data_IF_658705348248
#
_entry.id   IF_658705348248
#
_cell.length_a   1.000
_cell.length_b   1.000
_cell.length_c   1.000
_cell.angle_alpha   90.00
_cell.angle_beta   90.00
_cell.angle_gamma   90.00
#
_symmetry.space_group_name_H-M   'P 1'
#
loop_
_entity.id
_entity.type
_entity.pdbx_description
1 polymer ?
#
# COMPACT_ATOMS: atom_id res chain seq x y z
N UNK A 1 -11.56 30.35 -71.37
CA UNK A 1 -12.68 29.53 -70.58
C UNK A 1 -12.25 28.39 -70.32
N UNK A 2 -11.23 27.56 -71.03
CA UNK A 2 -11.03 26.26 -70.39
C UNK A 2 -10.22 26.26 -68.87
N UNK A 3 -9.64 26.88 -68.83
CA UNK A 3 -9.03 26.64 -67.33
C UNK A 3 -9.85 27.14 -66.37
N UNK A 4 -10.80 28.00 -66.19
CA UNK A 4 -11.69 27.67 -65.04
C UNK A 4 -12.90 26.63 -64.73
N UNK A 5 -13.13 26.11 -66.01
CA UNK A 5 -13.95 25.14 -66.39
C UNK A 5 -13.14 23.95 -65.44
N UNK A 6 -11.60 24.16 -65.78
CA UNK A 6 -11.17 23.06 -65.50
C UNK A 6 -10.79 22.83 -63.70
N UNK A 7 -10.86 23.95 -63.12
CA UNK A 7 -10.72 24.38 -61.92
C UNK A 7 -11.65 24.02 -61.56
N UNK A 8 -13.48 24.38 -61.40
CA UNK A 8 -14.26 24.39 -61.08
C UNK A 8 -14.48 22.76 -61.17
N UNK A 9 -14.38 22.27 -62.02
CA UNK A 9 -14.40 20.54 -62.07
C UNK A 9 -13.42 19.50 -60.93
N UNK A 10 -11.94 20.37 -60.84
CA UNK A 10 -10.91 20.29 -59.53
C UNK A 10 -12.14 19.94 -58.40
N UNK A 11 -12.32 21.46 -58.26
CA UNK A 11 -13.05 21.57 -57.08
C UNK A 11 -14.27 21.22 -56.38
N UNK A 12 -15.00 20.57 -57.61
CA UNK A 12 -15.92 19.77 -57.24
C UNK A 12 -15.49 17.74 -57.24
N UNK A 13 -14.78 17.30 -58.08
CA UNK A 13 -13.94 16.21 -57.35
C UNK A 13 -13.59 15.99 -56.19
N UNK A 14 -12.21 17.74 -55.98
CA UNK A 14 -12.44 16.99 -54.26
C UNK A 14 -13.61 17.27 -53.50
N UNK A 15 -14.41 17.98 -53.57
CA UNK A 15 -15.81 18.25 -52.79
C UNK A 15 -16.49 17.16 -52.86
N UNK A 16 -16.67 16.24 -53.72
CA UNK A 16 -17.32 15.14 -53.37
C UNK A 16 -16.69 13.65 -53.14
N UNK A 17 -15.06 14.08 -53.14
CA UNK A 17 -13.84 12.70 -52.39
C UNK A 17 -14.30 13.10 -50.88
N UNK A 18 -14.50 14.99 -50.16
CA UNK A 18 -14.63 15.32 -48.95
C UNK A 18 -16.14 14.56 -48.46
N UNK A 19 -17.13 14.56 -49.43
CA UNK A 19 -18.09 14.13 -48.76
C UNK A 19 -18.63 12.32 -49.01
N UNK A 20 -18.06 11.50 -49.77
CA UNK A 20 -18.11 10.66 -49.53
C UNK A 20 -16.91 9.76 -48.45
N UNK A 21 -15.74 10.82 -47.80
CA UNK A 21 -15.57 10.61 -47.10
C UNK A 21 -16.22 10.53 -45.52
N UNK A 22 -17.09 11.42 -45.48
CA UNK A 22 -17.87 11.95 -44.58
C UNK A 22 -19.05 10.98 -44.38
N UNK A 23 -19.22 10.25 -45.58
CA UNK A 23 -20.65 9.40 -45.46
C UNK A 23 -19.81 8.09 -45.13
N UNK A 24 -18.58 7.67 -45.64
CA UNK A 24 -18.10 6.87 -44.65
C UNK A 24 -17.65 6.78 -43.32
N UNK A 25 -17.64 8.00 -43.01
CA UNK A 25 -16.99 8.20 -41.09
C UNK A 25 -18.65 7.97 -40.39
N UNK A 26 -19.71 8.94 -41.51
CA UNK A 26 -21.07 8.48 -40.51
C UNK A 26 -21.82 7.46 -40.81
N UNK A 27 -21.53 6.46 -41.43
CA UNK A 27 -21.94 4.85 -42.21
C UNK A 27 -21.45 4.12 -40.85
N UNK A 28 -19.69 4.39 -40.22
CA UNK A 28 -19.58 3.44 -39.28
C UNK A 28 -19.66 3.85 -37.92
N UNK A 29 -19.96 5.55 -37.67
CA UNK A 29 -20.52 5.49 -36.35
C UNK A 29 -21.91 5.11 -36.31
N UNK A 30 -23.37 4.95 -37.31
CA UNK A 30 -24.22 4.43 -37.30
C UNK A 30 -24.15 2.89 -36.74
N UNK A 31 -23.21 2.13 -37.94
CA UNK A 31 -22.95 0.77 -37.74
C UNK A 31 -22.34 0.27 -36.29
N UNK A 32 -21.32 0.92 -35.30
CA UNK A 32 -21.25 1.42 -34.23
C UNK A 32 -22.19 1.26 -32.79
N UNK A 33 -23.02 2.24 -33.25
CA UNK A 33 -23.91 3.01 -32.70
C UNK A 33 -25.17 1.54 -32.37
N UNK A 34 -25.44 0.76 -33.76
CA UNK A 34 -26.03 -0.40 -33.93
C UNK A 34 -25.91 -1.81 -33.04
N UNK A 35 -24.64 -1.65 -33.09
CA UNK A 35 -23.85 -2.96 -32.11
C UNK A 35 -23.88 -2.42 -30.95
N UNK A 36 -23.70 -1.19 -30.33
CA UNK A 36 -23.33 -1.23 -29.13
C UNK A 36 -25.23 -1.27 -28.58
N UNK A 37 -26.73 -0.73 -29.33
CA UNK A 37 -27.47 -1.12 -28.93
C UNK A 37 -27.91 -2.27 -28.48
N UNK A 38 -27.81 -3.04 -29.75
CA UNK A 38 -27.62 -4.71 -29.55
C UNK A 38 -26.97 -5.23 -28.51
N UNK A 39 -25.44 -4.99 -28.19
CA UNK A 39 -25.42 -5.44 -26.77
C UNK A 39 -26.18 -5.33 -25.67
N UNK A 40 -26.19 -3.78 -25.58
CA UNK A 40 -26.92 -3.50 -24.32
C UNK A 40 -28.07 -4.17 -24.59
N UNK A 41 -28.82 -4.49 -25.26
CA UNK A 41 -30.43 -5.49 -25.19
C UNK A 41 -30.06 -6.71 -25.22
N UNK A 42 -28.98 -7.22 -24.65
CA UNK A 42 -28.69 -8.63 -25.13
C UNK A 42 -28.06 -9.10 -23.07
N UNK A 43 -27.67 -7.63 -22.97
CA UNK A 43 -27.29 -7.46 -21.69
C UNK A 43 -28.33 -7.65 -20.68
N UNK A 44 -29.58 -6.19 -21.24
CA UNK A 44 -30.36 -6.56 -20.43
C UNK A 44 -31.41 -7.97 -20.50
N UNK A 45 -32.11 -8.08 -21.68
CA UNK A 45 -32.33 -9.47 -22.03
C UNK A 45 -31.58 -10.83 -21.21
N UNK A 46 -30.60 -11.09 -20.92
CA UNK A 46 -29.92 -12.09 -19.96
C UNK A 46 -29.97 -11.76 -18.56
N UNK A 47 -29.86 -10.33 -18.08
CA UNK A 47 -30.15 -10.22 -16.67
C UNK A 47 -31.62 -10.34 -16.33
N UNK A 48 -32.48 -9.66 -17.02
CA UNK A 48 -34.06 -10.24 -17.18
C UNK A 48 -34.61 -11.43 -16.67
N UNK A 49 -33.79 -12.39 -17.47
CA UNK A 49 -33.99 -13.71 -17.29
C UNK A 49 -33.14 -14.27 -16.35
N UNK A 50 -32.44 -13.82 -15.69
CA UNK A 50 -31.59 -14.26 -14.24
C UNK A 50 -32.22 -13.59 -13.07
N UNK A 51 -33.06 -12.80 -13.26
CA UNK A 51 -33.79 -12.23 -11.98
C UNK A 51 -35.26 -12.94 -12.32
N UNK A 52 -35.66 -13.18 -13.53
CA UNK A 52 -37.00 -13.93 -13.59
C UNK A 52 -36.69 -15.40 -12.80
N UNK A 53 -35.53 -16.24 -12.91
CA UNK A 53 -35.00 -17.40 -12.49
C UNK A 53 -35.35 -17.43 -11.22
N UNK A 54 -34.67 -16.26 -10.25
CA UNK A 54 -34.35 -16.02 -9.26
C UNK A 54 -35.42 -15.76 -8.40
N UNK A 55 -36.81 -14.64 -9.03
CA UNK A 55 -37.85 -14.49 -8.42
C UNK A 55 -39.01 -15.49 -8.76
N UNK A 56 -39.23 -16.31 -10.07
CA UNK A 56 -40.40 -16.81 -10.52
C UNK A 56 -40.29 -18.59 -10.30
N UNK A 57 -39.12 -19.20 -9.64
CA UNK A 57 -38.86 -20.48 -9.46
C UNK A 57 -39.52 -21.54 -10.18
N UNK A 58 -39.92 -22.50 -9.82
CA UNK A 58 -40.56 -23.29 -10.13
C UNK A 58 -41.93 -23.24 -10.84
N UNK A 59 -42.36 -22.97 -12.14
CA UNK A 59 -43.79 -22.46 -12.53
C UNK A 59 -44.95 -23.11 -11.79
N UNK A 60 -45.00 -24.31 -11.77
CA UNK A 60 -45.90 -25.83 -10.85
C UNK A 60 -46.23 -24.92 -8.93
N UNK A 61 -45.54 -24.01 -8.71
CA UNK A 61 -45.97 -24.07 -6.99
C UNK A 61 -46.72 -22.26 -7.43
N UNK A 62 -47.32 -22.05 -6.22
CA UNK A 62 -47.73 -20.53 -6.10
C UNK A 62 -47.02 -19.29 -5.60
N UNK A 63 -46.84 -18.11 -6.35
CA UNK A 63 -45.90 -17.36 -6.27
C UNK A 63 -45.25 -16.81 -4.77
N UNK A 64 -46.02 -16.92 -3.78
CA UNK A 64 -45.84 -16.90 -2.21
C UNK A 64 -45.34 -18.37 -1.70
N UNK A 65 -45.31 -19.18 -2.14
CA UNK A 65 -44.56 -20.66 -1.97
C UNK A 65 -43.27 -20.75 -2.46
N UNK A 66 -42.99 -20.48 -3.52
CA UNK A 66 -41.95 -20.30 -4.57
C UNK A 66 -40.55 -19.36 -3.83
N UNK A 67 -41.23 -18.38 -3.25
CA UNK A 67 -40.35 -17.45 -2.41
C UNK A 67 -39.74 -18.34 -1.36
N UNK A 68 -40.17 -18.61 -0.65
CA UNK A 68 -40.05 -19.96 0.35
C UNK A 68 -39.24 -20.79 0.11
N UNK A 69 -39.13 -21.47 -1.15
CA UNK A 69 -38.66 -23.28 -1.28
C UNK A 69 -37.60 -22.49 -1.83
N UNK A 70 -37.65 -21.40 -2.68
CA UNK A 70 -36.30 -20.85 -2.39
C UNK A 70 -34.97 -20.42 -1.83
N UNK A 71 -35.69 -19.50 -0.98
CA UNK A 71 -35.31 -19.71 0.27
C UNK A 71 -34.44 -20.49 1.25
N UNK A 72 -35.14 -21.70 1.20
CA UNK A 72 -35.49 -22.48 1.80
C UNK A 72 -33.94 -23.14 1.14
N UNK A 73 -34.31 -23.75 -0.05
CA UNK A 73 -33.45 -24.11 -1.26
C UNK A 73 -31.85 -23.25 -0.62
N UNK A 74 -31.73 -21.93 -0.63
CA UNK A 74 -30.40 -21.31 -0.63
C UNK A 74 -29.95 -21.83 1.29
N UNK A 75 -30.66 -21.54 2.10
CA UNK A 75 -30.59 -22.25 3.34
C UNK A 75 -29.69 -23.36 3.51
N UNK A 76 -30.30 -24.20 2.88
CA UNK A 76 -29.64 -25.79 2.33
C UNK A 76 -28.63 -25.61 2.03
N UNK A 77 -28.33 -25.67 0.96
CA UNK A 77 -26.92 -25.07 -0.03
C UNK A 77 -26.15 -24.32 0.93
N UNK A 78 -26.23 -23.26 1.82
CA UNK A 78 -25.54 -22.32 2.44
C UNK A 78 -24.87 -23.10 3.37
N UNK A 79 -25.39 -24.06 4.51
CA UNK A 79 -25.79 -25.00 5.31
C UNK A 79 -24.94 -26.22 4.90
N UNK A 80 -25.09 -26.50 3.84
CA UNK A 80 -24.17 -27.76 3.07
C UNK A 80 -23.03 -27.48 2.71
N UNK A 81 -22.79 -26.14 2.23
CA UNK A 81 -21.34 -25.72 1.52
C UNK A 81 -20.84 -24.99 3.41
N UNK A 82 -21.40 -24.92 4.17
CA UNK A 82 -20.47 -24.97 5.84
C UNK A 82 -20.39 -26.08 6.32
N UNK A 83 -20.85 -27.04 6.28
CA UNK A 83 -20.87 -28.38 6.45
C UNK A 83 -19.39 -28.61 6.10
N UNK A 84 -19.18 -28.66 4.40
CA UNK A 84 -18.27 -29.19 3.81
C UNK A 84 -16.84 -28.52 3.51
N UNK A 85 -16.83 -26.98 4.57
CA UNK A 85 -15.89 -26.36 4.58
C UNK A 85 -15.34 -26.22 5.95
N UNK A 86 -16.24 -26.67 7.02
CA UNK A 86 -15.86 -27.35 7.70
C UNK A 86 -14.90 -28.86 8.21
N UNK A 87 -15.63 -29.62 7.48
CA UNK A 87 -15.16 -30.89 6.95
C UNK A 87 -13.35 -30.48 6.45
N UNK A 88 -13.00 -30.28 5.41
CA UNK A 88 -12.26 -29.27 4.47
C UNK A 88 -11.18 -28.87 5.89
N UNK A 89 -11.98 -27.76 6.50
CA UNK A 89 -10.74 -27.29 7.78
C UNK A 89 -10.20 -28.58 8.75
N UNK A 90 -10.95 -29.39 9.15
CA UNK A 90 -10.65 -30.56 10.22
C UNK A 90 -9.78 -31.01 9.63
N UNK A 91 -9.82 -31.46 7.93
CA UNK A 91 -8.70 -32.22 7.00
C UNK A 91 -7.28 -31.50 7.25
N UNK A 92 -7.65 -30.63 6.64
CA UNK A 92 -6.13 -29.25 6.63
C UNK A 92 -5.40 -29.39 7.47
N UNK A 93 -6.30 -29.56 9.28
CA UNK A 93 -5.84 -29.10 10.51
C UNK A 93 -4.57 -30.51 10.88
N UNK A 94 -5.48 -31.68 10.33
CA UNK A 94 -4.93 -32.79 10.68
C UNK A 94 -3.23 -33.07 9.63
N UNK A 95 -4.04 -32.99 8.31
CA UNK A 95 -2.41 -32.90 7.21
C UNK A 95 -1.34 -32.05 7.99
N UNK A 96 -1.77 -30.99 8.68
CA UNK A 96 -0.73 -29.61 9.63
C UNK A 96 -0.33 -30.53 10.40
N UNK A 97 -1.11 -31.46 11.38
CA UNK A 97 -0.40 -32.10 12.46
C UNK A 97 0.87 -33.28 11.92
N UNK A 98 0.33 -33.89 10.53
CA UNK A 98 0.80 -34.93 10.47
C UNK A 98 2.56 -34.18 9.44
N UNK A 99 2.17 -32.95 8.90
CA UNK A 99 3.44 -32.81 8.39
C UNK A 99 4.33 -32.04 9.65
N UNK A 100 3.55 -31.42 10.49
CA UNK A 100 4.62 -30.78 12.02
C UNK A 100 5.13 -32.52 12.71
N UNK A 101 4.62 -33.31 12.97
CA UNK A 101 5.04 -34.43 13.22
C UNK A 101 6.08 -35.30 12.55
N UNK A 102 5.98 -35.15 11.10
CA UNK A 102 7.70 -35.15 10.11
C UNK A 102 8.18 -34.84 10.14
N UNK A 103 8.41 -32.97 10.41
CA UNK A 103 9.48 -32.19 10.43
C UNK A 103 10.18 -32.50 11.16
N UNK A 104 9.25 -32.65 12.40
CA UNK A 104 9.84 -33.61 14.15
C UNK A 104 10.77 -34.40 14.41
N UNK A 105 10.39 -35.29 13.25
CA UNK A 105 11.01 -36.68 13.14
C UNK A 105 11.96 -36.38 12.47
N UNK A 106 11.92 -35.70 10.92
CA UNK A 106 13.31 -35.25 10.46
C UNK A 106 14.22 -34.71 10.94
N UNK A 107 13.98 -33.34 11.39
CA UNK A 107 15.28 -32.71 12.42
C UNK A 107 15.73 -33.26 13.00
N UNK A 108 14.99 -34.23 14.00
CA UNK A 108 15.40 -35.34 14.89
C UNK A 108 16.41 -36.77 14.54
N UNK A 109 16.17 -36.92 13.04
CA UNK A 109 17.20 -37.67 12.16
C UNK A 109 18.05 -36.86 11.90
N UNK A 110 17.95 -35.85 10.84
CA UNK A 110 19.28 -35.08 10.94
C UNK A 110 19.96 -34.62 11.79
N UNK A 111 19.63 -34.36 13.10
CA UNK A 111 20.22 -34.67 14.35
C UNK A 111 21.39 -36.11 14.48
N UNK A 112 20.43 -36.62 14.79
CA UNK A 112 21.11 -38.16 14.73
C UNK A 112 22.39 -38.44 13.75
N UNK A 113 21.89 -38.03 12.42
CA UNK A 113 23.03 -38.53 11.68
C UNK A 113 24.23 -37.67 11.64
N UNK A 114 23.74 -36.53 12.22
CA UNK A 114 24.99 -35.41 12.30
C UNK A 114 25.86 -35.99 13.52
N UNK A 115 25.14 -36.35 15.05
CA UNK A 115 25.73 -36.19 16.05
C UNK A 115 25.87 -37.87 16.48
N UNK A 116 25.29 -39.13 15.91
CA UNK A 116 25.18 -39.97 16.50
C UNK A 116 24.74 -40.40 17.35
N UNK A 117 24.51 -42.19 17.86
CA UNK A 117 23.15 -42.46 18.29
C UNK A 117 22.87 -42.19 20.09
N UNK A 118 23.65 -40.81 20.09
CA UNK A 118 23.72 -40.50 22.02
C UNK A 118 22.39 -39.13 21.55
N UNK A 119 21.84 -39.23 22.96
CA UNK A 119 20.64 -38.55 23.29
C UNK A 119 20.20 -37.01 22.47
N UNK A 120 19.08 -37.16 22.09
CA UNK A 120 19.10 -35.57 21.78
C UNK A 120 18.75 -34.44 22.43
N UNK A 121 19.98 -33.90 22.59
CA UNK A 121 20.09 -32.84 24.00
C UNK A 121 21.37 -32.09 24.30
N UNK A 122 22.23 -32.68 23.83
CA UNK A 122 23.86 -32.35 23.93
C UNK A 122 24.59 -32.00 22.64
N UNK A 123 24.59 -30.63 22.24
CA UNK A 123 24.84 -30.32 21.32
C UNK A 123 26.72 -30.63 21.18
N UNK A 124 27.50 -31.40 20.95
CA UNK A 124 28.29 -31.43 20.81
C UNK A 124 28.87 -30.40 19.92
N UNK A 125 28.94 -29.23 19.66
CA UNK A 125 30.08 -28.33 19.16
C UNK A 125 31.49 -29.37 19.20
N UNK A 126 32.66 -29.26 18.41
CA UNK A 126 33.80 -29.17 19.12
C UNK A 126 34.41 -28.20 19.95
N UNK A 127 34.76 -28.36 21.02
CA UNK A 127 35.13 -27.32 21.76
C UNK A 127 35.67 -25.52 21.32
N UNK A 128 36.35 -26.22 20.42
CA UNK A 128 37.23 -25.24 19.62
C UNK A 128 35.78 -24.15 18.71
N UNK A 129 34.95 -24.95 17.64
CA UNK A 129 33.94 -24.23 17.54
C UNK A 129 33.09 -23.29 18.32
N UNK A 130 33.01 -24.04 19.55
CA UNK A 130 32.13 -23.43 20.48
C UNK A 130 32.85 -21.86 21.07
N UNK A 131 34.03 -22.60 21.51
CA UNK A 131 34.89 -21.19 21.82
C UNK A 131 35.37 -20.15 20.99
N UNK A 132 35.01 -20.34 19.66
CA UNK A 132 35.26 -19.27 18.23
C UNK A 132 33.89 -18.49 18.37
N UNK A 133 33.00 -19.36 18.72
CA UNK A 133 31.48 -18.73 18.69
C UNK A 133 31.28 -17.56 20.12
N UNK A 134 31.67 -18.51 21.11
CA UNK A 134 31.85 -16.87 22.74
C UNK A 134 32.70 -16.39 22.15
N UNK A 135 33.74 -16.59 21.99
CA UNK A 135 34.78 -15.13 21.56
C UNK A 135 33.99 -13.99 20.33
N UNK A 136 33.53 -14.34 19.68
CA UNK A 136 32.67 -13.54 18.50
C UNK A 136 31.94 -12.84 19.41
N UNK A 137 31.11 -13.84 20.16
CA UNK A 137 29.98 -13.12 20.83
C UNK A 137 30.52 -12.27 22.13
N UNK A 138 31.59 -12.28 22.85
CA UNK A 138 32.14 -11.33 23.63
C UNK A 138 32.64 -10.30 23.31
N UNK A 139 33.21 -10.22 21.92
CA UNK A 139 33.91 -8.99 20.98
C UNK A 139 32.88 -8.06 20.65
N UNK A 140 31.89 -8.61 20.14
CA UNK A 140 30.67 -8.16 20.13
C UNK A 140 29.92 -7.30 20.76
N UNK A 141 29.81 -7.96 22.27
CA UNK A 141 29.27 -7.12 23.09
C UNK A 141 30.28 -6.29 23.16
N UNK A 142 31.27 -6.44 23.92
CA UNK A 142 32.19 -5.16 24.08
C UNK A 142 32.18 -3.78 23.08
N UNK A 143 32.02 -4.40 21.58
CA UNK A 143 32.10 -3.06 20.70
C UNK A 143 30.27 -2.61 20.82
N UNK A 144 29.00 -2.88 21.46
CA UNK A 144 27.97 -2.87 21.33
C UNK A 144 28.19 -1.54 22.88
N UNK A 145 28.76 -2.21 23.90
CA UNK A 145 29.01 -1.78 25.17
C UNK A 145 29.85 0.16 24.41
N UNK A 146 30.81 -0.36 23.79
CA UNK A 146 31.72 0.86 23.38
C UNK A 146 30.93 1.87 22.60
N UNK A 147 29.81 1.49 21.80
CA UNK A 147 29.03 2.72 21.08
C UNK A 147 27.90 2.43 21.62
N UNK A 148 27.57 2.13 22.52
CA UNK A 148 27.07 2.54 24.05
C UNK A 148 27.12 4.09 24.56
N UNK A 149 28.75 3.71 24.91
CA UNK A 149 29.02 4.77 25.57
C UNK A 149 29.35 5.89 24.75
N UNK A 150 30.01 5.74 23.49
CA UNK A 150 30.26 6.61 22.55
C UNK A 150 28.78 7.70 22.02
N UNK A 151 27.56 6.73 22.24
CA UNK A 151 26.50 7.76 21.51
C UNK A 151 25.84 8.30 22.92
N UNK A 152 26.17 8.07 24.03
CA UNK A 152 26.00 8.87 25.45
C UNK A 152 26.73 9.89 25.74
N UNK A 153 27.77 9.99 25.25
CA UNK A 153 28.49 11.45 25.24
C UNK A 153 27.86 12.29 24.18
N UNK A 154 27.93 11.45 23.26
CA UNK A 154 27.41 12.42 21.95
C UNK A 154 25.70 12.84 22.24
N UNK A 155 25.18 12.31 22.66
CA UNK A 155 23.65 12.88 23.36
C UNK A 155 24.08 13.68 24.53
N UNK A 156 24.88 13.82 25.36
CA UNK A 156 25.18 14.51 26.00
C UNK A 156 26.06 15.95 25.63
N UNK A 157 26.89 15.98 24.80
CA UNK A 157 27.34 16.90 23.90
C UNK A 157 26.36 17.84 22.87
N UNK A 158 25.09 16.91 22.40
CA UNK A 158 24.21 17.89 22.01
C UNK A 158 23.12 18.09 22.35
N UNK A 159 23.14 18.00 24.02
CA UNK A 159 21.98 18.57 24.87
C UNK A 159 22.69 20.42 25.34
N UNK A 160 24.51 19.88 25.52
CA UNK A 160 24.87 21.36 26.20
C UNK A 160 24.98 22.12 24.65
N UNK A 161 25.22 21.91 23.98
CA UNK A 161 24.75 22.73 22.00
C UNK A 161 23.37 23.25 22.40
N UNK A 162 22.09 22.54 22.36
CA UNK A 162 21.15 23.12 22.44
C UNK A 162 20.67 23.54 23.57
N UNK A 163 21.04 23.87 24.30
CA UNK A 163 20.79 24.74 25.96
C UNK A 163 21.62 26.10 25.42
N UNK A 164 22.78 25.81 24.33
CA UNK A 164 23.61 27.46 24.22
C UNK A 164 22.45 27.81 23.49
N UNK A 165 22.06 27.13 22.17
CA UNK A 165 21.24 27.15 21.62
C UNK A 165 19.92 28.22 21.86
N UNK A 166 18.99 27.89 23.05
CA UNK A 166 18.43 28.48 23.18
C UNK A 166 18.35 29.65 24.45
N UNK A 167 19.63 29.76 24.97
CA UNK A 167 19.84 30.86 25.45
C UNK A 167 20.44 32.00 24.52
N UNK A 168 21.03 31.56 23.17
CA UNK A 168 21.31 32.66 22.18
C UNK A 168 19.82 32.91 21.34
N UNK A 169 19.22 32.20 21.42
CA UNK A 169 17.39 32.10 21.06
C UNK A 169 16.88 33.69 22.25
N UNK A 170 16.66 33.32 23.30
CA UNK A 170 16.28 34.14 24.05
C UNK A 170 16.96 35.53 24.25
N UNK A 171 18.48 35.39 24.03
CA UNK A 171 19.02 36.67 24.31
C UNK A 171 18.56 37.30 22.57
N UNK A 172 18.36 37.12 21.74
CA UNK A 172 18.07 37.31 20.57
C UNK A 172 16.28 38.21 20.64
N UNK A 173 15.45 37.12 21.39
CA UNK A 173 14.15 37.71 21.20
C UNK A 173 14.16 38.93 22.38
N UNK A 174 15.00 38.78 23.22
CA UNK A 174 14.90 39.72 24.06
C UNK A 174 15.96 41.40 23.41
N UNK A 175 16.81 41.44 22.75
CA UNK A 175 17.49 42.45 21.94
C UNK A 175 16.30 42.60 20.52
N UNK A 176 15.65 41.62 20.07
CA UNK A 176 14.54 42.24 18.82
C UNK A 176 12.96 43.11 20.25
N UNK A 177 12.60 42.35 20.68
CA UNK A 177 11.67 43.10 21.80
C UNK A 177 12.67 44.83 22.28
N UNK A 178 13.70 44.58 22.72
CA UNK A 178 14.46 46.23 23.04
C UNK A 178 14.19 46.95 21.35
N UNK A 179 14.81 46.58 20.80
CA UNK A 179 14.32 47.30 19.05
C UNK A 179 13.69 47.88 18.56
N UNK A 180 12.22 46.65 18.70
CA UNK A 180 11.30 47.35 19.00
C UNK A 180 9.99 48.10 19.69
N UNK A 181 10.69 48.08 21.00
CA UNK A 181 10.33 49.69 21.64
C UNK A 181 11.08 50.50 21.71
N UNK A 182 12.30 50.60 21.09
CA UNK A 182 13.10 51.57 20.29
C UNK A 182 12.12 52.31 19.48
N UNK A 183 12.19 51.43 18.12
CA UNK A 183 11.78 51.83 16.98
C UNK A 183 10.19 52.14 16.72
N UNK A 184 9.48 51.22 18.36
CA UNK A 184 7.65 51.93 18.13
C UNK A 184 7.74 52.72 18.93
N UNK A 185 8.50 52.87 19.74
CA UNK A 185 8.37 54.46 21.08
C UNK A 185 9.53 55.18 20.68
N UNK A 186 8.22 56.18 20.24
CA UNK A 186 9.23 57.96 20.86
C UNK A 186 9.47 58.20 19.28
N UNK A 187 8.85 59.09 18.49
CA UNK A 187 8.41 59.67 17.42
C UNK A 187 9.80 60.98 17.05
N UNK A 188 10.31 60.89 18.55
CA UNK A 188 11.33 62.20 18.80
C UNK A 188 12.66 61.83 19.51
N UNK A 189 13.00 60.70 19.63
CA UNK A 189 14.18 60.53 20.63
C UNK A 189 15.03 59.86 19.16
N UNK A 190 15.61 59.85 18.35
CA UNK A 190 16.91 59.98 17.69
C UNK A 190 17.73 58.98 18.41
N UNK A 191 18.24 57.55 18.34
CA UNK A 191 18.99 56.72 18.76
C UNK A 191 20.03 56.89 18.56
N UNK A 192 21.03 57.02 19.29
CA UNK A 192 22.69 56.94 18.93
C UNK A 192 23.25 55.30 18.97
N UNK A 193 23.15 54.53 17.59
CA UNK A 193 23.20 53.46 17.84
C UNK A 193 25.29 52.87 18.42
N UNK A 194 26.04 53.89 17.77
CA UNK A 194 27.41 53.67 18.32
C UNK A 194 27.60 53.83 20.00
N UNK A 195 26.54 54.45 20.74
CA UNK A 195 26.78 54.31 22.13
C UNK A 195 26.27 52.64 22.37
N UNK A 196 25.24 52.07 21.82
CA UNK A 196 24.76 50.74 22.58
C UNK A 196 25.56 49.67 21.96
N UNK A 197 26.48 49.89 20.78
CA UNK A 197 27.57 49.07 20.40
C UNK A 197 28.82 48.74 21.48
N UNK A 198 29.05 49.89 21.79
CA UNK A 198 30.30 50.27 23.13
C UNK A 198 29.73 49.57 24.22
N UNK A 199 28.90 49.41 24.64
CA UNK A 199 28.20 48.59 26.19
C UNK A 199 28.20 47.27 26.13
N UNK A 200 28.34 46.66 24.60
CA UNK A 200 27.93 45.19 24.72
C UNK A 200 30.05 44.42 24.87
N UNK A 201 30.89 45.23 24.29
CA UNK A 201 31.80 44.73 24.52
C UNK A 201 32.47 43.82 25.67
N UNK A 202 31.52 43.66 26.97
CA UNK A 202 32.13 42.68 28.03
C UNK A 202 31.26 41.90 28.15
#
# INVERSE_FOLDING_TARGET
EYLVCKRKLESKKEALLILSKELDTCQQERDQYKLMANQLRERHQSLKKKYRELIDGDPSLPPEKRKQANLAQLLRDSQDRNKHLGEEIKELQQRLAEVQGDNKLLRMTIAKQRLGDEEIGVRHFAAHEREDLVQQLERAKEQIESLEHDLQASVDELQDVKEERSSYQDKVERLNQELNHILGGHENRIIDVDALCMENCY
#
